data_IF_495759101865
#
_entry.id   IF_495759101865
#
_cell.length_a   1.000
_cell.length_b   1.000
_cell.length_c   1.000
_cell.angle_alpha   90.00
_cell.angle_beta   90.00
_cell.angle_gamma   90.00
#
_symmetry.space_group_name_H-M   'P 1'
#
loop_
_entity.id
_entity.type
_entity.pdbx_description
1 polymer ?
#
# COMPACT_ATOMS: atom_id res chain seq x y z
N UNK A 1 14.85 2.79 6.93
CA UNK A 1 13.91 3.31 6.68
C UNK A 1 12.73 1.86 6.62
N UNK A 2 11.47 2.02 7.75
CA UNK A 2 10.72 1.09 8.03
C UNK A 2 9.98 0.74 6.99
N UNK A 3 9.40 -0.19 6.53
CA UNK A 3 8.76 -0.90 5.87
C UNK A 3 7.30 -1.74 5.88
N UNK A 4 6.45 -1.83 5.37
CA UNK A 4 5.18 -3.22 5.55
C UNK A 4 5.38 -3.76 4.90
N UNK A 5 4.93 -4.58 4.84
CA UNK A 5 4.92 -6.53 4.60
C UNK A 5 4.02 -7.11 4.38
N UNK A 6 3.31 -7.36 3.64
CA UNK A 6 2.59 -8.01 3.42
C UNK A 6 2.13 -9.06 1.75
N UNK A 7 1.60 -10.34 1.99
CA UNK A 7 1.53 -11.30 0.30
C UNK A 7 2.67 -11.04 0.13
N UNK A 8 4.01 -10.76 0.58
CA UNK A 8 5.30 -10.68 -0.11
C UNK A 8 5.81 -9.17 -1.27
N UNK A 9 4.71 -8.42 -0.95
CA UNK A 9 4.56 -7.18 -1.35
C UNK A 9 5.11 -5.72 -0.45
N UNK A 10 6.08 -5.25 -0.61
CA UNK A 10 6.75 -4.14 0.84
C UNK A 10 6.01 -2.84 -0.12
N UNK A 11 5.65 -1.66 0.99
CA UNK A 11 5.33 -0.57 1.18
C UNK A 11 5.83 0.22 1.61
N UNK A 12 6.65 1.64 1.02
CA UNK A 12 6.98 2.72 2.02
C UNK A 12 5.75 3.44 2.91
N UNK A 13 6.61 3.75 3.87
CA UNK A 13 6.01 4.73 5.08
C UNK A 13 6.69 6.22 5.10
N UNK A 14 5.84 6.99 4.96
CA UNK A 14 6.11 8.45 4.85
C UNK A 14 5.59 9.04 5.35
N UNK A 15 5.64 10.62 5.67
CA UNK A 15 4.81 11.14 6.60
C UNK A 15 4.22 12.75 5.66
N UNK A 16 2.99 13.36 5.56
CA UNK A 16 2.97 14.04 4.64
C UNK A 16 2.16 15.62 5.66
N UNK A 17 3.67 16.40 5.81
CA UNK A 17 2.90 17.34 6.63
C UNK A 17 1.81 18.19 5.84
N UNK A 18 1.86 18.29 4.70
CA UNK A 18 0.50 18.85 3.95
C UNK A 18 -0.49 18.34 4.04
N UNK A 19 -1.26 17.36 4.51
CA UNK A 19 -1.82 16.74 4.68
C UNK A 19 -2.16 15.96 6.00
N UNK A 20 -0.91 16.27 7.17
CA UNK A 20 -1.05 16.08 8.30
C UNK A 20 -1.37 13.82 8.52
N UNK A 21 -1.26 13.51 7.54
CA UNK A 21 -0.81 12.12 7.91
C UNK A 21 0.11 10.63 7.46
N UNK A 22 0.07 10.22 7.27
CA UNK A 22 0.68 8.93 7.04
C UNK A 22 0.77 8.49 5.11
N UNK A 23 1.63 8.51 4.31
CA UNK A 23 1.22 8.20 3.25
C UNK A 23 2.42 6.66 2.94
N UNK A 24 1.98 6.04 1.81
CA UNK A 24 2.86 5.20 1.35
C UNK A 24 2.20 4.83 -0.21
N UNK A 25 3.69 4.07 -0.58
CA UNK A 25 2.95 3.14 -1.85
C UNK A 25 3.29 1.93 -2.12
N UNK A 26 3.10 0.92 -2.58
CA UNK A 26 3.92 -0.36 -2.85
C UNK A 26 4.66 -0.27 -3.96
N UNK A 27 6.17 -1.10 -3.44
CA UNK A 27 6.99 -0.45 -4.17
C UNK A 27 7.05 -1.95 -5.01
N UNK A 28 8.29 -2.14 -6.19
CA UNK A 28 8.43 -3.52 -7.06
C UNK A 28 7.14 -3.44 -7.62
N UNK A 29 6.40 -2.68 -8.17
CA UNK A 29 4.97 -2.83 -9.21
C UNK A 29 5.71 -1.88 -10.27
N UNK A 30 6.33 -2.19 -11.10
CA UNK A 30 5.93 -1.41 -12.55
C UNK A 30 5.38 -1.02 -13.70
N UNK A 31 3.63 -1.98 -13.38
CA UNK A 31 2.35 -1.19 -14.02
C UNK A 31 1.57 -0.02 -13.74
N UNK A 32 1.44 -0.44 -12.23
CA UNK A 32 -0.12 0.27 -11.24
C UNK A 32 1.11 0.48 -10.48
N UNK A 33 0.44 2.26 -9.72
CA UNK A 33 0.67 2.68 -8.59
C UNK A 33 -0.31 2.61 -7.63
N UNK A 34 0.07 2.10 -6.75
CA UNK A 34 -0.82 1.78 -5.49
C UNK A 34 -0.55 2.51 -4.58
N UNK A 35 -1.11 3.56 -4.00
CA UNK A 35 -1.19 4.37 -2.55
C UNK A 35 -2.24 4.32 -1.88
N UNK A 36 -1.52 4.21 -0.51
CA UNK A 36 -2.38 4.19 0.62
C UNK A 36 -1.98 5.26 1.82
N UNK A 37 -3.00 5.39 2.61
CA UNK A 37 -2.69 6.76 3.68
C UNK A 37 -3.20 6.47 5.22
N UNK A 38 -3.22 7.27 6.03
CA UNK A 38 -3.81 7.02 7.35
C UNK A 38 -3.43 7.82 8.15
N UNK A 39 -3.90 8.12 9.75
CA UNK A 39 -3.54 8.87 10.68
C UNK A 39 -2.31 8.44 11.66
N UNK A 40 -2.59 7.10 11.64
CA UNK A 40 -2.10 6.14 12.48
C UNK A 40 -1.05 5.00 11.61
N UNK A 41 -0.16 4.32 12.32
CA UNK A 41 0.79 3.18 11.97
C UNK A 41 -0.33 2.12 11.34
N UNK A 42 -1.27 1.65 12.43
CA UNK A 42 -2.51 1.19 12.30
C UNK A 42 -3.36 0.97 11.00
N UNK A 43 -3.73 2.03 11.32
CA UNK A 43 -4.65 2.79 9.89
C UNK A 43 -4.25 2.62 8.68
N UNK A 44 -2.50 2.98 8.52
CA UNK A 44 -1.72 2.89 7.28
C UNK A 44 -1.70 1.47 7.17
N UNK A 45 -1.60 0.66 7.81
CA UNK A 45 -1.18 -0.80 7.43
C UNK A 45 -2.09 -1.65 7.34
N UNK A 46 -3.88 -1.44 7.85
CA UNK A 46 -5.36 -1.82 7.35
C UNK A 46 -4.97 -1.26 5.42
N UNK A 47 -4.89 -0.09 5.44
CA UNK A 47 -5.29 0.78 4.25
C UNK A 47 -4.52 -0.29 3.04
N UNK A 48 -3.05 -0.71 3.20
CA UNK A 48 -1.95 -1.34 2.66
C UNK A 48 -1.86 -2.81 2.26
N UNK A 49 -2.70 -3.58 3.35
CA UNK A 49 -3.49 -4.62 3.29
C UNK A 49 -4.78 -4.54 2.44
N UNK A 50 -5.64 -3.74 2.16
CA UNK A 50 -6.81 -3.58 1.98
C UNK A 50 -6.03 -3.60 0.35
N UNK A 51 -5.44 -2.62 0.12
CA UNK A 51 -5.11 -2.29 -1.11
C UNK A 51 -4.09 -3.34 -2.00
N UNK A 52 -2.92 -4.01 -1.21
CA UNK A 52 -2.84 -5.31 -2.13
C UNK A 52 -3.85 -6.45 -2.55
N UNK A 53 -5.01 -6.83 -1.73
CA UNK A 53 -5.75 -7.51 -1.73
C UNK A 53 -6.76 -7.14 -2.92
N UNK A 54 -6.99 -5.88 -2.97
CA UNK A 54 -7.54 -5.13 -4.59
C UNK A 54 -6.90 -5.42 -5.49
N UNK A 55 -5.75 -5.23 -5.84
CA UNK A 55 -4.76 -5.95 -6.44
C UNK A 55 -4.77 -6.72 -6.85
N UNK A 56 -4.41 -7.70 -5.84
CA UNK A 56 -4.63 -9.21 -6.13
C UNK A 56 -5.89 -9.74 -6.82
N UNK A 57 -7.05 -9.35 -6.12
CA UNK A 57 -8.10 -9.57 -6.98
C UNK A 57 -7.95 -9.51 -8.28
N UNK A 58 -7.70 -8.47 -8.49
CA UNK A 58 -8.42 -7.98 -9.72
C UNK A 58 -6.95 -8.50 -10.58
N UNK A 59 -5.98 -8.74 -10.63
CA UNK A 59 -5.21 -9.73 -11.45
C UNK A 59 -5.13 -11.14 -11.44
N UNK A 60 -5.97 -11.81 -10.58
CA UNK A 60 -6.64 -13.00 -10.39
C UNK A 60 -7.77 -12.65 -11.50
N UNK A 61 -8.03 -12.07 -11.55
CA UNK A 61 -9.60 -11.96 -12.76
C UNK A 61 -9.31 -11.83 -14.11
N UNK A 62 -7.96 -11.56 -14.26
CA UNK A 62 -7.21 -11.38 -15.36
C UNK A 62 -6.64 -12.93 -16.05
N UNK A 63 -6.42 -13.38 -15.31
CA UNK A 63 -6.24 -15.25 -15.66
C UNK A 63 -7.24 -15.86 -16.23
N UNK A 64 -8.18 -15.88 -16.14
CA UNK A 64 -9.31 -16.44 -16.47
C UNK A 64 -10.14 -16.40 -17.73
#
# INVERSE_FOLDING_TARGET
>A
MDHLEYEGYKGSIEYSEADNCLFGKVLGISKDLILYEGNTIDELRVDFECAIDSYLLENKQALK
#
